data_IF_970961054779
#
_entry.id   IF_970961054779
#
_cell.length_a   1.000
_cell.length_b   1.000
_cell.length_c   1.000
_cell.angle_alpha   90.00
_cell.angle_beta   90.00
_cell.angle_gamma   90.00
#
_symmetry.space_group_name_H-M   'P 1'
#
loop_
_entity.id
_entity.type
_entity.pdbx_description
1 polymer ?
#
# COMPACT_ATOMS: atom_id res chain seq x y z
N UNK A 1 -39.74 -11.42 -51.58
CA UNK A 1 -38.14 -11.05 -51.80
C UNK A 1 -37.60 -11.99 -50.32
N UNK A 2 -36.66 -12.61 -50.77
CA UNK A 2 -35.56 -13.19 -49.38
C UNK A 2 -34.10 -12.80 -50.46
N UNK A 3 -32.91 -13.21 -49.40
CA UNK A 3 -33.42 -13.58 -47.76
C UNK A 3 -33.29 -12.15 -47.43
N UNK A 4 -32.07 -11.73 -45.99
CA UNK A 4 -30.69 -12.26 -45.67
C UNK A 4 -30.46 -11.35 -44.23
N UNK A 5 -29.77 -11.63 -43.15
CA UNK A 5 -29.04 -12.53 -42.99
C UNK A 5 -28.94 -12.38 -41.25
N UNK A 6 -28.60 -13.97 -41.17
CA UNK A 6 -27.77 -14.31 -39.24
C UNK A 6 -27.77 -13.34 -37.86
N UNK A 7 -28.39 -14.23 -36.88
CA UNK A 7 -28.07 -14.90 -36.34
C UNK A 7 -26.40 -14.47 -35.34
N UNK A 8 -26.80 -14.64 -34.10
CA UNK A 8 -27.04 -15.89 -33.36
C UNK A 8 -27.24 -15.38 -31.60
N UNK A 9 -28.40 -16.47 -31.24
CA UNK A 9 -28.32 -17.00 -30.28
C UNK A 9 -27.41 -17.89 -29.71
N UNK A 10 -27.13 -18.11 -27.87
CA UNK A 10 -26.78 -18.58 -27.45
C UNK A 10 -26.83 -19.41 -26.63
N UNK A 11 -27.82 -20.34 -26.07
CA UNK A 11 -28.68 -20.84 -25.28
C UNK A 11 -27.58 -21.54 -24.25
N UNK A 12 -27.88 -21.11 -22.86
CA UNK A 12 -26.66 -21.55 -21.74
C UNK A 12 -27.57 -22.85 -21.33
N UNK A 13 -26.56 -23.97 -21.59
CA UNK A 13 -26.88 -25.26 -21.01
C UNK A 13 -26.24 -25.25 -19.30
N UNK A 14 -26.98 -25.52 -18.28
CA UNK A 14 -26.92 -26.32 -17.29
C UNK A 14 -26.08 -27.88 -17.39
N UNK A 15 -24.60 -28.24 -17.04
CA UNK A 15 -24.61 -29.07 -17.12
C UNK A 15 -24.42 -29.96 -15.68
N UNK A 16 -25.46 -30.23 -14.95
CA UNK A 16 -25.07 -31.54 -13.61
C UNK A 16 -24.40 -32.19 -13.85
N UNK A 17 -23.12 -32.42 -12.74
CA UNK A 17 -22.53 -33.15 -13.20
C UNK A 17 -22.74 -34.42 -11.67
N UNK A 18 -23.51 -35.66 -12.16
CA UNK A 18 -23.76 -36.19 -10.89
C UNK A 18 -22.65 -37.19 -10.01
N UNK A 19 -22.02 -36.82 -9.25
CA UNK A 19 -20.65 -37.77 -8.71
C UNK A 19 -21.54 -38.88 -7.97
N UNK A 20 -21.01 -39.92 -8.68
CA UNK A 20 -21.81 -40.94 -8.06
C UNK A 20 -20.22 -41.67 -7.40
N UNK A 21 -20.92 -41.96 -5.68
CA UNK A 21 -20.40 -42.56 -4.87
C UNK A 21 -19.64 -44.14 -5.21
N UNK A 22 -18.41 -44.09 -5.37
CA UNK A 22 -18.09 -44.93 -5.65
C UNK A 22 -17.47 -46.06 -4.41
N UNK A 23 -17.54 -47.46 -3.66
CA UNK A 23 -17.25 -47.52 -2.62
C UNK A 23 -15.69 -48.01 -2.43
N UNK A 24 -15.32 -48.09 -0.81
CA UNK A 24 -14.16 -47.97 -0.64
C UNK A 24 -14.07 -49.44 -0.03
N UNK A 25 -12.76 -50.00 -0.64
CA UNK A 25 -12.39 -51.64 -0.08
C UNK A 25 -10.96 -51.55 0.14
N UNK A 26 -10.73 -51.87 1.27
CA UNK A 26 -9.00 -52.36 1.50
C UNK A 26 -8.89 -53.87 0.93
N UNK A 27 -7.95 -53.99 0.12
CA UNK A 27 -7.19 -55.28 0.30
C UNK A 27 -6.02 -55.32 -0.31
N UNK A 28 -4.90 -55.93 0.63
CA UNK A 28 -3.64 -56.49 0.23
C UNK A 28 -2.68 -55.81 -1.07
N UNK A 29 -1.57 -55.21 -0.68
CA UNK A 29 -0.68 -54.81 -1.18
C UNK A 29 0.04 -55.35 -2.31
N UNK A 30 0.65 -54.43 -3.50
CA UNK A 30 1.46 -55.01 -4.28
C UNK A 30 2.25 -53.89 -4.39
N UNK A 31 3.74 -54.14 -4.46
CA UNK A 31 4.54 -52.98 -5.11
C UNK A 31 4.67 -52.79 -7.07
N UNK A 32 4.42 -52.18 -7.60
CA UNK A 32 4.30 -52.01 -9.10
C UNK A 32 4.72 -51.01 -9.35
N UNK A 33 5.72 -50.90 -9.56
CA UNK A 33 6.69 -49.42 -10.54
C UNK A 33 5.94 -49.06 -11.69
N UNK A 34 5.32 -48.33 -11.58
CA UNK A 34 4.89 -47.47 -12.76
C UNK A 34 5.96 -46.59 -13.54
N UNK A 35 6.61 -47.11 -13.83
CA UNK A 35 6.96 -46.66 -15.20
C UNK A 35 6.24 -46.49 -16.45
N UNK A 36 6.27 -45.79 -17.72
CA UNK A 36 5.94 -45.94 -18.89
C UNK A 36 4.48 -45.71 -18.76
N UNK A 37 3.54 -43.89 -18.78
CA UNK A 37 3.23 -43.32 -20.64
C UNK A 37 3.75 -41.96 -20.39
N UNK A 38 4.55 -41.20 -21.29
CA UNK A 38 4.62 -39.50 -21.38
C UNK A 38 3.57 -39.50 -22.78
N UNK A 39 2.16 -40.03 -22.62
CA UNK A 39 1.50 -40.22 -23.53
C UNK A 39 0.50 -39.46 -23.54
N UNK A 40 0.45 -38.51 -22.42
CA UNK A 40 -1.12 -37.44 -22.44
C UNK A 40 -1.13 -36.31 -22.73
N UNK A 41 -2.13 -36.23 -22.84
CA UNK A 41 -2.69 -34.87 -24.17
C UNK A 41 -2.05 -33.73 -23.21
N UNK A 42 -0.81 -32.63 -24.30
CA UNK A 42 -0.58 -31.25 -23.75
C UNK A 42 -1.54 -30.48 -24.43
N UNK A 43 -3.14 -30.11 -23.73
CA UNK A 43 -4.12 -29.70 -24.10
C UNK A 43 -4.72 -29.13 -22.55
N UNK A 44 -4.73 -28.16 -22.89
CA UNK A 44 -5.56 -26.87 -22.17
C UNK A 44 -5.34 -26.80 -20.79
N UNK A 45 -4.99 -27.21 -19.79
CA UNK A 45 -4.58 -26.58 -18.36
C UNK A 45 -3.78 -25.45 -18.48
N UNK A 46 -3.73 -24.16 -19.05
CA UNK A 46 -3.56 -23.02 -18.41
C UNK A 46 -3.90 -23.00 -17.65
N UNK A 47 -3.41 -22.87 -16.47
CA UNK A 47 -3.85 -23.13 -14.93
C UNK A 47 -3.68 -21.59 -14.63
N UNK A 48 -4.61 -20.50 -14.63
CA UNK A 48 -5.21 -19.48 -13.97
C UNK A 48 -4.00 -19.14 -12.95
N UNK A 49 -3.08 -17.97 -12.99
CA UNK A 49 -2.09 -17.34 -11.45
C UNK A 49 -3.16 -16.87 -10.88
N UNK A 50 -3.06 -16.94 -9.86
CA UNK A 50 -4.12 -16.48 -8.81
C UNK A 50 -3.05 -15.89 -7.71
N UNK A 51 -3.26 -14.54 -7.12
CA UNK A 51 -2.80 -14.35 -5.92
C UNK A 51 -4.34 -14.29 -4.72
N UNK A 52 -3.57 -15.14 -3.65
CA UNK A 52 -4.89 -15.50 -2.49
C UNK A 52 -4.12 -14.51 -1.57
N UNK A 53 -4.71 -14.02 -0.26
CA UNK A 53 -4.09 -13.22 1.07
C UNK A 53 -5.20 -13.52 1.80
N UNK A 54 -4.56 -14.33 3.24
CA UNK A 54 -5.16 -14.47 4.08
C UNK A 54 -4.74 -13.88 5.63
N UNK A 55 -6.05 -12.97 6.22
CA UNK A 55 -7.50 -13.62 5.70
C UNK A 55 -7.96 -12.97 4.39
N UNK A 56 -8.58 -13.36 3.78
CA UNK A 56 -9.21 -13.07 2.11
C UNK A 56 -10.06 -12.08 2.90
N UNK A 57 -10.10 -10.81 2.56
CA UNK A 57 -10.82 -9.57 2.79
C UNK A 57 -10.72 -8.48 1.03
N UNK A 58 -11.39 -7.76 0.79
CA UNK A 58 -12.36 -7.23 0.16
C UNK A 58 -11.01 -5.39 0.52
N UNK A 59 -11.06 -5.40 1.72
CA UNK A 59 -10.55 -3.92 2.01
C UNK A 59 -9.90 -4.41 3.44
N UNK A 60 -8.70 -3.79 4.09
CA UNK A 60 -8.11 -4.59 4.82
C UNK A 60 -8.18 -3.05 5.75
N UNK A 61 -7.91 -3.65 6.89
CA UNK A 61 -7.73 -2.80 7.91
C UNK A 61 -6.22 -2.31 8.30
N UNK A 62 -6.03 -1.47 8.59
CA UNK A 62 -4.49 -0.93 8.98
C UNK A 62 -4.15 -0.53 10.27
N UNK A 63 -3.14 -1.89 11.17
CA UNK A 63 -2.81 -1.89 12.90
C UNK A 63 -1.89 -3.11 12.29
N UNK A 64 -0.92 -3.06 13.59
CA UNK A 64 0.01 -3.67 13.94
C UNK A 64 0.12 -5.37 13.84
N UNK A 65 -1.46 -5.76 14.71
CA UNK A 65 -1.66 -6.92 14.26
C UNK A 65 -2.10 -7.45 13.12
N UNK A 66 -2.58 -6.33 12.43
CA UNK A 66 -3.00 -7.05 10.99
C UNK A 66 -2.12 -7.64 10.13
N UNK A 67 -1.51 -8.61 10.53
CA UNK A 67 -1.00 -9.54 9.36
C UNK A 67 -1.42 -10.59 8.53
N UNK A 68 -0.91 -10.23 7.23
CA UNK A 68 -1.47 -10.93 5.80
C UNK A 68 -0.42 -11.74 5.03
N UNK A 69 -0.92 -13.19 5.20
CA UNK A 69 -0.17 -14.10 4.41
C UNK A 69 -0.45 -14.46 3.11
N UNK A 70 0.97 -14.21 2.33
CA UNK A 70 0.57 -14.20 0.45
C UNK A 70 0.78 -15.85 -0.02
N UNK A 71 -0.24 -16.09 -1.10
CA UNK A 71 0.13 -17.27 -1.31
C UNK A 71 -0.16 -16.96 -2.82
N UNK A 72 0.45 -17.78 -4.06
CA UNK A 72 0.22 -17.74 -5.32
C UNK A 72 -0.10 -19.10 -5.57
N UNK A 73 -0.85 -18.93 -6.61
CA UNK A 73 -1.76 -20.63 -7.02
C UNK A 73 -1.49 -20.54 -8.35
N UNK A 74 -0.57 -21.99 -9.28
CA UNK A 74 -1.00 -22.32 -10.49
C UNK A 74 -2.16 -22.86 -10.43
N UNK A 75 -2.98 -23.17 -10.96
CA UNK A 75 -4.09 -23.62 -10.79
C UNK A 75 -4.56 -24.26 -9.51
N UNK A 76 -4.54 -25.58 -9.18
CA UNK A 76 -4.86 -26.15 -8.32
C UNK A 76 -3.53 -26.20 -6.93
N UNK A 77 -2.63 -26.14 -7.71
CA UNK A 77 -1.05 -26.11 -6.81
C UNK A 77 -0.62 -24.84 -6.52
N UNK A 78 -0.45 -24.24 -4.91
CA UNK A 78 -0.45 -22.92 -4.00
C UNK A 78 0.83 -23.16 -3.78
N UNK A 79 1.58 -21.85 -3.57
CA UNK A 79 2.91 -21.87 -2.95
C UNK A 79 2.63 -20.40 -2.34
N UNK A 80 3.17 -20.54 -0.40
CA UNK A 80 3.01 -19.59 0.22
C UNK A 80 4.77 -19.04 0.74
N UNK A 81 5.57 -19.18 0.10
CA UNK A 81 6.97 -19.58 0.63
C UNK A 81 8.55 -19.49 -0.68
N UNK A 82 9.38 -18.40 -0.48
CA UNK A 82 10.22 -18.30 -1.75
C UNK A 82 9.10 -17.70 -2.72
N UNK A 83 8.41 -17.08 -2.21
CA UNK A 83 7.73 -15.35 -3.43
C UNK A 83 8.50 -14.39 -2.67
N UNK A 84 8.95 -13.61 -4.01
CA UNK A 84 9.74 -12.29 -3.64
C UNK A 84 8.05 -11.21 -4.09
N UNK A 85 7.92 -10.30 -3.07
CA UNK A 85 7.03 -9.55 -2.90
C UNK A 85 7.13 -7.61 -2.90
N UNK A 86 6.51 -7.15 -3.63
CA UNK A 86 6.68 -5.44 -3.87
C UNK A 86 5.27 -5.37 -3.58
N UNK A 87 5.09 -4.01 -2.48
CA UNK A 87 3.88 -2.76 -2.41
C UNK A 87 4.03 -1.92 -3.15
N UNK A 88 3.25 -1.69 -4.23
CA UNK A 88 3.33 -0.48 -4.93
C UNK A 88 2.04 0.46 -4.54
N UNK A 89 2.54 2.08 -4.74
CA UNK A 89 1.11 2.93 -4.72
C UNK A 89 0.57 3.03 -6.19
N UNK A 90 -0.77 3.64 -6.38
CA UNK A 90 -1.53 3.79 -7.44
C UNK A 90 -0.51 4.70 -8.71
N UNK A 91 0.65 4.54 -9.02
CA UNK A 91 1.81 5.27 -9.76
C UNK A 91 2.86 4.44 -9.91
N UNK A 92 3.21 3.40 -9.12
CA UNK A 92 4.02 2.23 -9.26
C UNK A 92 5.38 2.98 -8.23
N UNK A 93 5.01 3.88 -7.14
CA UNK A 93 6.34 3.81 -6.73
C UNK A 93 5.90 2.76 -5.27
N UNK A 94 7.43 2.15 -4.89
CA UNK A 94 6.99 1.14 -4.23
C UNK A 94 7.11 1.52 -2.69
N UNK A 95 6.55 1.06 -1.91
CA UNK A 95 5.92 1.65 -0.51
C UNK A 95 6.62 0.61 0.48
N UNK A 96 6.92 -0.79 -0.12
CA UNK A 96 7.65 -1.88 0.83
C UNK A 96 7.86 -2.47 -0.59
N UNK A 97 9.27 -3.27 -0.22
CA UNK A 97 10.28 -4.15 -1.30
C UNK A 97 10.54 -5.35 -1.00
N UNK A 98 10.41 -6.23 -2.05
CA UNK A 98 11.17 -7.89 -1.27
C UNK A 98 10.53 -8.58 -0.54
N UNK A 99 9.63 -8.08 0.48
CA UNK A 99 9.23 -8.82 1.49
C UNK A 99 8.60 -11.03 0.82
N UNK A 100 8.43 -11.18 1.94
CA UNK A 100 8.08 -12.68 1.80
C UNK A 100 6.69 -13.33 2.01
N UNK A 101 6.37 -14.18 2.44
CA UNK A 101 5.47 -15.16 2.47
C UNK A 101 4.52 -14.48 3.48
N UNK A 102 4.54 -12.74 4.20
CA UNK A 102 3.92 -12.22 5.15
C UNK A 102 4.45 -11.34 5.53
N UNK A 103 3.09 -10.18 5.78
CA UNK A 103 3.66 -8.81 5.87
C UNK A 103 2.69 -8.14 6.62
N UNK A 104 2.54 -6.71 6.62
CA UNK A 104 1.63 -6.02 7.66
C UNK A 104 1.38 -4.55 6.76
N UNK A 105 0.44 -4.06 7.08
CA UNK A 105 -0.70 -2.70 6.18
C UNK A 105 -0.47 -1.29 7.34
N UNK A 106 0.40 -1.76 7.99
CA UNK A 106 0.63 -0.61 9.30
C UNK A 106 1.97 0.13 8.24
N UNK A 107 2.44 1.43 8.41
CA UNK A 107 2.78 2.56 8.59
C UNK A 107 2.78 2.83 6.63
N UNK A 108 1.54 2.23 5.53
CA UNK A 108 1.25 2.90 5.09
C UNK A 108 0.17 4.25 5.05
N UNK A 109 0.79 5.16 4.77
CA UNK A 109 -0.56 6.55 4.99
C UNK A 109 -0.83 7.01 3.75
N UNK A 110 -1.86 7.85 3.96
CA UNK A 110 -2.58 8.72 3.02
C UNK A 110 -2.98 7.82 1.69
N UNK A 111 -3.12 6.79 1.69
CA UNK A 111 -3.27 5.71 0.41
C UNK A 111 -4.86 5.18 0.65
N UNK A 112 -5.66 4.95 -0.28
CA UNK A 112 -7.05 4.22 0.26
C UNK A 112 -6.99 3.00 -0.46
N UNK A 113 -6.07 2.62 -1.42
CA UNK A 113 -6.11 1.64 -2.43
C UNK A 113 -4.07 1.19 -2.03
N UNK A 114 -3.40 0.15 -2.45
CA UNK A 114 -2.42 0.18 -2.45
C UNK A 114 -2.43 -1.67 -3.27
N UNK A 115 -1.40 -1.71 -4.49
CA UNK A 115 -0.99 -3.19 -5.25
C UNK A 115 0.14 -3.69 -5.01
N UNK A 116 -0.29 -5.27 -4.59
CA UNK A 116 0.80 -6.77 -4.18
C UNK A 116 1.47 -7.07 -5.37
N UNK A 117 2.14 -6.61 -6.13
CA UNK A 117 2.95 -7.39 -6.91
C UNK A 117 3.75 -8.51 -6.51
N UNK A 118 3.62 -10.03 -6.84
CA UNK A 118 4.40 -11.05 -6.50
C UNK A 118 5.06 -11.72 -7.71
N UNK A 119 6.91 -12.16 -7.91
CA UNK A 119 7.22 -13.19 -8.96
C UNK A 119 7.34 -14.21 -7.93
N UNK A 120 7.13 -15.51 -8.69
CA UNK A 120 7.88 -16.64 -8.47
C UNK A 120 8.55 -16.94 -9.22
N UNK A 121 9.87 -18.30 -9.17
CA UNK A 121 11.12 -18.35 -9.90
C UNK A 121 10.71 -19.33 -11.04
N UNK A 122 9.37 -19.94 -10.91
CA UNK A 122 8.48 -20.95 -11.52
C UNK A 122 7.83 -20.15 -13.13
N UNK A 123 7.06 -19.14 -12.94
CA UNK A 123 6.27 -18.21 -13.53
C UNK A 123 7.06 -17.11 -14.39
N UNK A 124 6.94 -16.96 -14.98
CA UNK A 124 7.74 -15.83 -16.18
C UNK A 124 6.26 -14.05 -16.28
N UNK A 125 5.41 -14.37 -15.48
CA UNK A 125 4.81 -13.27 -15.35
C UNK A 125 4.45 -12.90 -13.49
N UNK A 126 4.32 -11.61 -13.67
CA UNK A 126 4.71 -11.00 -12.05
C UNK A 126 2.96 -10.86 -12.09
N UNK A 127 1.96 -11.71 -10.77
CA UNK A 127 0.90 -11.57 -10.35
C UNK A 127 0.43 -10.69 -9.48
N UNK A 128 -0.29 -9.91 -9.68
CA UNK A 128 -0.85 -8.57 -9.14
C UNK A 128 -2.10 -8.99 -8.71
N UNK A 129 -2.63 -8.51 -7.35
CA UNK A 129 -3.51 -7.90 -6.52
C UNK A 129 -3.64 -6.26 -5.85
N UNK A 130 -4.63 -5.53 -6.28
CA UNK A 130 -4.76 -4.41 -5.62
C UNK A 130 -5.65 -4.66 -4.27
N UNK A 131 -5.55 -3.80 -3.44
CA UNK A 131 -6.53 -4.07 -1.90
C UNK A 131 -6.83 -2.74 -1.10
N UNK A 132 -7.90 -2.75 -1.00
CA UNK A 132 -9.02 -1.74 -0.33
C UNK A 132 -7.73 -1.32 0.92
N UNK A 133 -8.13 -0.10 1.41
CA UNK A 133 -7.59 0.00 3.08
C UNK A 133 -8.65 0.56 3.86
N UNK A 134 -8.91 0.09 4.19
CA UNK A 134 -10.06 0.75 5.53
C UNK A 134 -9.46 1.58 6.67
N UNK A 135 -10.11 2.59 6.68
CA UNK A 135 -9.89 4.11 7.84
C UNK A 135 -8.38 4.47 7.08
N UNK A 136 -7.66 4.87 6.29
CA UNK A 136 -6.44 5.00 5.84
C UNK A 136 -5.91 6.06 6.49
N UNK A 137 -5.21 5.51 6.95
CA UNK A 137 -3.91 6.25 7.97
C UNK A 137 -3.40 7.87 7.59
N UNK A 138 -3.81 8.79 8.57
CA UNK A 138 -3.17 9.97 7.68
C UNK A 138 -2.16 10.43 9.67
N UNK A 139 -1.27 11.64 8.38
CA UNK A 139 -0.16 11.77 9.78
C UNK A 139 -0.48 12.73 10.58
N UNK A 140 -2.26 13.49 10.82
CA UNK A 140 -2.44 14.38 11.81
C UNK A 140 -1.42 15.47 12.27
N UNK A 141 -1.08 15.91 11.18
CA UNK A 141 0.12 17.03 11.31
C UNK A 141 -0.07 18.10 12.57
N UNK A 142 0.59 18.74 13.54
CA UNK A 142 0.20 19.94 13.85
C UNK A 142 -0.35 20.86 13.24
N UNK A 143 -1.54 21.83 13.68
CA UNK A 143 -2.38 23.16 13.15
C UNK A 143 -1.18 24.09 13.48
N UNK A 144 -0.46 24.34 14.04
CA UNK A 144 0.24 25.71 14.52
C UNK A 144 1.43 25.41 15.08
N UNK A 145 2.40 26.22 14.41
CA UNK A 145 4.00 26.33 14.68
C UNK A 145 4.46 27.63 15.44
N UNK A 146 5.45 27.40 16.08
CA UNK A 146 5.34 28.70 16.86
C UNK A 146 6.86 29.25 16.91
N UNK A 147 7.32 30.20 16.25
CA UNK A 147 8.92 30.04 15.97
C UNK A 147 9.32 31.21 16.49
N UNK A 148 10.26 31.30 17.41
CA UNK A 148 11.12 32.47 18.46
C UNK A 148 12.31 33.12 17.23
N UNK A 149 11.97 34.43 17.39
CA UNK A 149 12.52 35.01 16.27
C UNK A 149 13.76 34.80 15.90
N UNK A 150 14.93 34.97 16.74
CA UNK A 150 16.09 34.32 16.36
C UNK A 150 16.35 32.95 15.95
N UNK A 151 15.54 32.14 15.97
CA UNK A 151 15.61 30.41 15.14
C UNK A 151 14.15 31.01 13.69
N UNK A 152 14.56 31.90 12.95
CA UNK A 152 13.95 31.88 11.80
C UNK A 152 14.63 31.65 10.34
N UNK A 153 15.88 31.13 10.95
CA UNK A 153 16.85 30.21 9.89
C UNK A 153 16.99 28.66 10.26
N UNK A 154 15.82 27.97 11.26
CA UNK A 154 16.21 26.78 11.72
C UNK A 154 14.91 26.29 10.90
N UNK A 155 15.30 25.57 10.33
CA UNK A 155 14.45 24.53 9.33
C UNK A 155 13.12 23.71 10.13
N UNK A 156 12.20 24.19 9.59
CA UNK A 156 10.93 23.72 10.35
C UNK A 156 10.52 22.68 9.62
N UNK A 157 9.92 20.95 9.96
CA UNK A 157 9.33 19.89 10.00
C UNK A 157 7.81 19.91 9.30
N UNK A 158 8.05 19.51 8.04
CA UNK A 158 6.34 19.81 7.65
C UNK A 158 5.13 18.85 7.91
N UNK A 159 5.31 17.99 8.63
CA UNK A 159 4.32 17.66 9.69
C UNK A 159 5.33 16.88 10.64
N UNK A 160 4.77 17.13 11.67
CA UNK A 160 5.08 16.58 13.51
C UNK A 160 3.49 16.31 13.52
N UNK A 161 3.49 14.51 13.32
CA UNK A 161 2.63 13.94 13.41
C UNK A 161 2.14 13.95 15.10
N UNK A 162 0.54 13.88 15.51
CA UNK A 162 -0.22 14.10 17.08
C UNK A 162 -0.14 12.64 17.41
N UNK A 163 -0.87 11.74 16.63
CA UNK A 163 -0.93 9.90 16.68
C UNK A 163 0.25 9.51 17.04
N UNK A 164 0.04 8.62 18.72
CA UNK A 164 0.98 7.76 18.37
C UNK A 164 1.96 7.05 17.67
N UNK A 165 0.68 6.30 16.80
CA UNK A 165 1.00 5.17 15.67
C UNK A 165 1.71 5.76 14.56
N UNK A 166 1.63 7.32 13.94
CA UNK A 166 2.36 7.67 13.29
C UNK A 166 3.62 8.46 13.64
N UNK A 167 3.66 8.43 14.96
CA UNK A 167 4.80 8.88 15.29
C UNK A 167 5.99 7.70 15.47
N UNK A 168 5.42 6.45 15.96
CA UNK A 168 6.06 5.46 15.79
C UNK A 168 6.50 5.21 14.54
N UNK A 169 5.88 5.26 13.17
CA UNK A 169 5.98 4.85 12.20
C UNK A 169 6.87 5.84 11.35
N UNK A 170 7.36 6.65 11.79
CA UNK A 170 7.86 7.99 11.51
C UNK A 170 9.12 8.45 12.50
N UNK A 171 9.52 7.50 13.75
CA UNK A 171 11.03 7.69 14.34
C UNK A 171 12.10 7.54 13.92
N UNK A 172 12.43 6.70 12.93
CA UNK A 172 13.81 7.14 11.78
C UNK A 172 13.44 8.14 11.09
N UNK A 173 14.97 8.60 10.49
CA UNK A 173 15.02 9.66 9.67
C UNK A 173 14.78 9.75 8.21
N UNK A 174 15.30 8.26 7.90
CA UNK A 174 15.20 7.59 6.47
C UNK A 174 13.77 7.35 6.41
N UNK A 175 13.04 7.12 7.31
CA UNK A 175 11.09 6.47 6.88
C UNK A 175 10.49 7.60 6.77
N UNK A 176 11.28 8.83 7.33
CA UNK A 176 10.38 9.94 7.40
C UNK A 176 10.90 10.51 6.08
N UNK A 177 11.92 10.59 5.41
CA UNK A 177 12.28 11.22 4.53
C UNK A 177 11.91 10.51 3.01
N UNK A 178 12.03 9.04 3.12
CA UNK A 178 11.47 8.27 2.12
C UNK A 178 9.62 8.31 1.88
N UNK A 179 9.43 8.84 3.10
CA UNK A 179 7.36 8.56 3.05
C UNK A 179 7.27 10.51 2.56
N UNK A 180 7.97 11.46 3.32
CA UNK A 180 7.87 13.17 2.62
C UNK A 180 8.14 13.29 1.40
N UNK A 181 9.25 12.80 0.76
CA UNK A 181 9.84 12.91 -0.57
C UNK A 181 8.79 13.72 -1.48
N UNK A 182 7.47 12.80 -1.61
CA UNK A 182 6.54 13.50 -2.90
C UNK A 182 6.08 14.51 -2.43
N UNK A 183 6.35 14.89 -1.31
CA UNK A 183 5.02 16.04 -0.33
C UNK A 183 4.79 17.47 -1.40
N UNK A 184 3.86 17.87 -1.22
CA UNK A 184 3.38 19.13 -2.59
C UNK A 184 3.43 20.14 -1.48
N UNK A 185 3.72 20.88 -0.73
CA UNK A 185 3.96 22.08 -0.15
C UNK A 185 3.79 23.83 -0.82
N UNK A 186 2.82 24.51 -0.76
CA UNK A 186 2.65 25.84 -1.09
C UNK A 186 2.36 26.60 0.43
N UNK A 187 2.53 27.79 -0.03
CA UNK A 187 2.35 29.01 0.60
C UNK A 187 1.94 30.22 0.12
N UNK A 188 1.17 30.85 0.53
CA UNK A 188 0.48 32.52 0.16
C UNK A 188 1.40 33.37 0.18
N UNK A 189 2.43 33.65 0.65
CA UNK A 189 3.44 34.28 0.85
C UNK A 189 4.49 33.86 -0.13
N UNK A 190 5.36 35.01 -0.27
CA UNK A 190 6.53 34.82 -1.55
C UNK A 190 7.88 34.60 0.02
N UNK A 191 9.01 33.71 -0.95
CA UNK A 191 10.05 34.06 0.06
C UNK A 191 9.90 32.70 1.12
N UNK A 192 9.13 32.24 1.06
CA UNK A 192 9.07 30.75 2.02
C UNK A 192 9.64 29.42 0.62
N UNK A 193 11.12 28.72 1.07
CA UNK A 193 11.42 27.52 0.64
C UNK A 193 10.79 26.18 0.89
N UNK A 194 10.70 25.11 0.24
CA UNK A 194 10.37 23.95 0.76
C UNK A 194 11.46 22.75 -0.18
N UNK A 195 12.12 22.03 0.80
CA UNK A 195 12.82 20.86 0.98
C UNK A 195 12.19 19.81 1.50
N UNK A 196 12.77 18.46 1.00
CA UNK A 196 12.05 17.30 0.86
C UNK A 196 11.30 16.81 2.21
N UNK A 197 11.81 17.30 3.37
CA UNK A 197 10.41 16.89 4.39
C UNK A 197 10.54 18.36 5.61
N UNK A 198 11.25 19.84 4.78
CA UNK A 198 11.37 20.94 5.67
C UNK A 198 10.60 22.41 4.63
N UNK A 199 9.98 23.31 6.04
CA UNK A 199 9.97 24.59 5.55
C UNK A 199 11.10 25.50 6.14
N UNK A 200 11.75 26.12 5.06
CA UNK A 200 12.31 27.42 5.88
C UNK A 200 11.89 28.89 5.47
N UNK A 201 11.73 29.77 6.43
CA UNK A 201 11.53 30.82 6.39
C UNK A 201 12.44 31.75 6.19
N UNK A 202 11.73 33.08 4.91
CA UNK A 202 13.00 33.86 4.24
C UNK A 202 13.22 34.53 5.77
N UNK A 203 14.84 34.91 5.55
CA UNK A 203 15.61 35.64 6.23
C UNK A 203 15.41 36.93 6.57
N UNK A 204 14.25 37.36 6.53
CA UNK A 204 13.92 38.75 7.05
C UNK A 204 12.45 38.79 7.45
N UNK A 205 12.07 37.32 7.81
CA UNK A 205 10.82 36.98 8.25
C UNK A 205 11.39 37.56 10.38
N UNK A 206 10.11 38.45 10.35
CA UNK A 206 9.93 39.05 12.21
C UNK A 206 8.37 39.25 13.02
N UNK A 207 8.33 39.01 14.38
CA UNK A 207 7.38 38.88 14.47
C UNK A 207 6.41 40.08 14.49
N UNK A 208 5.26 39.79 13.76
CA UNK A 208 4.14 39.16 14.01
C UNK A 208 3.88 38.36 12.52
N UNK A 209 4.94 37.70 11.82
CA UNK A 209 4.78 37.35 10.57
C UNK A 209 3.97 36.16 11.14
N UNK A 210 3.03 35.47 10.60
CA UNK A 210 2.04 34.25 9.97
C UNK A 210 2.61 34.00 8.23
N UNK A 211 2.72 32.75 8.48
CA UNK A 211 2.79 32.05 6.97
C UNK A 211 1.95 31.01 7.03
N UNK A 212 0.55 30.61 6.35
CA UNK A 212 -0.32 29.56 5.95
C UNK A 212 0.55 28.82 5.04
N UNK A 213 -0.04 27.81 5.12
CA UNK A 213 1.01 26.37 4.57
C UNK A 213 -0.40 25.51 4.07
N UNK A 214 -0.20 25.19 3.02
CA UNK A 214 -1.10 23.92 2.35
C UNK A 214 -0.11 23.15 1.80
N UNK A 215 -0.38 21.73 2.24
CA UNK A 215 0.56 20.92 2.24
C UNK A 215 0.06 19.49 1.35
N UNK A 216 0.10 18.88 0.41
CA UNK A 216 -0.34 17.82 -0.13
C UNK A 216 0.45 16.16 -0.18
N UNK A 217 0.14 15.12 0.51
CA UNK A 217 0.76 13.74 0.02
C UNK A 217 -0.10 12.72 -0.29
N UNK A 218 0.45 11.81 -1.51
CA UNK A 218 -0.82 11.15 -2.11
C UNK A 218 -2.43 11.67 -1.51
N UNK A 219 -3.29 11.35 -1.17
CA UNK A 219 -4.28 11.44 -1.12
C UNK A 219 -4.82 12.61 -0.33
N UNK A 220 -3.89 12.27 0.97
CA UNK A 220 -3.54 13.52 2.23
C UNK A 220 -3.28 14.44 1.74
N UNK A 221 -4.23 15.80 2.21
CA UNK A 221 -4.25 17.29 2.11
C UNK A 221 -3.95 18.17 3.95
N UNK A 222 -2.97 18.60 4.08
CA UNK A 222 -3.25 19.05 5.80
C UNK A 222 -2.77 20.38 5.02
N UNK A 223 -3.26 21.43 6.16
CA UNK A 223 -2.57 22.89 6.25
C UNK A 223 -2.16 22.81 7.79
N UNK A 224 -1.47 24.08 7.79
CA UNK A 224 -0.75 24.60 9.30
C UNK A 224 -0.24 26.07 8.86
N UNK A 225 -0.28 26.81 9.99
CA UNK A 225 0.03 27.87 10.35
C UNK A 225 1.52 27.88 10.83
N UNK A 226 2.37 28.68 10.34
CA UNK A 226 3.65 28.82 10.98
C UNK A 226 3.66 30.58 11.39
N UNK A 227 4.00 30.51 12.90
CA UNK A 227 3.41 32.11 13.31
C UNK A 227 5.16 32.43 13.86
N UNK A 228 6.16 33.48 13.51
CA UNK A 228 7.31 34.24 13.98
C UNK A 228 6.60 35.35 15.33
N UNK A 229 7.06 34.25 16.95
CA UNK A 229 6.62 35.40 18.02
C UNK A 229 8.03 35.59 18.31
N UNK A 230 8.11 37.10 18.99
CA UNK A 230 9.48 37.19 19.90
C UNK A 230 9.51 36.29 20.95
N UNK A 231 11.04 36.62 21.39
CA UNK A 231 11.67 35.44 22.34
C UNK A 231 10.75 35.20 23.39
N UNK A 232 11.10 34.13 24.31
CA UNK A 232 10.28 34.17 25.44
C UNK A 232 8.79 33.69 25.16
N UNK A 233 7.93 34.13 24.33
CA UNK A 233 6.39 34.00 24.43
C UNK A 233 6.50 32.30 23.40
N UNK A 234 7.45 31.82 23.14
CA UNK A 234 6.97 30.18 23.10
C UNK A 234 6.82 29.39 24.40
N UNK A 235 7.38 29.63 25.07
CA UNK A 235 7.08 28.67 26.56
C UNK A 235 5.85 28.39 27.00
N UNK A 236 5.43 30.06 26.88
CA UNK A 236 3.71 30.29 27.47
C UNK A 236 2.58 29.69 26.51
N UNK A 237 3.29 28.77 25.29
CA UNK A 237 2.12 28.05 24.91
C UNK A 237 2.07 26.52 24.85
N UNK A 238 3.31 26.17 25.50
CA UNK A 238 3.57 24.82 25.69
C UNK A 238 2.41 23.63 26.49
N UNK A 239 1.21 24.22 27.33
CA UNK A 239 0.61 23.91 28.09
C UNK A 239 -0.96 23.88 27.93
N UNK A 240 -1.53 23.55 27.20
CA UNK A 240 -2.90 23.29 27.30
C UNK A 240 -3.77 22.46 26.30
#
# INVERSE_FOLDING_TARGET
MTPDKAHYEATARAFTISLKSGDFSEHDGFYTRFEDNWGNTLADYVGNVVMKLFPEQTTYEQGPNMKINLQVCLGPHCRSSGLKADLIDAKGYALMEGFSDSFTLNNIFCLSMVTITATTADDPGPVQRTVALRNYLTYMCKKEIFVSWGRVREPIVLCSPTSKEAKAALAKEEEFERIFKDARCKCSRPGITFSTRFLHLPSNASPPDNFSIQCQLHKCQWSFLVRVVKEGRVQQVSHL
#
